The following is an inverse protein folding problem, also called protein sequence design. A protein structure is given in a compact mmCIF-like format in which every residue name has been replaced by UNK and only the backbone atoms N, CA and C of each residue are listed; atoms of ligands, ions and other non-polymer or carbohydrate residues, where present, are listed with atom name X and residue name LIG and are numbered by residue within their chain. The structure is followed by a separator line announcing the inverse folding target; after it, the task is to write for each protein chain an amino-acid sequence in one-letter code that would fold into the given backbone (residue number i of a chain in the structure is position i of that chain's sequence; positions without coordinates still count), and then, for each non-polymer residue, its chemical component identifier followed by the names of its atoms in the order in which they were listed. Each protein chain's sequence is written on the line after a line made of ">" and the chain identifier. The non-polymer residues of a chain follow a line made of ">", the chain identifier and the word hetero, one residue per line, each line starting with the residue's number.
data_IF_380821455665
#
_entry.id   IF_380821455665
#
_cell.length_a   1.000
_cell.length_b   1.000
_cell.length_c   1.000
_cell.angle_alpha   90.00
_cell.angle_beta   90.00
_cell.angle_gamma   90.00
#
_symmetry.space_group_name_H-M   'P 1'
#
loop_
_entity.id
_entity.type
_entity.pdbx_description
1 polymer ?
#
# COMPACT_ATOMS: atom_id res chain seq x y z
N UNK A 1 -0.29 3.25 1.98
CA UNK A 1 0.10 2.63 0.26
C UNK A 1 -0.88 1.33 0.30
N UNK A 2 -1.03 1.18 -0.96
CA UNK A 2 -1.94 0.29 -2.16
C UNK A 2 -0.99 -1.80 -2.03
N UNK A 3 -0.61 -1.71 -1.20
CA UNK A 3 0.01 -2.97 -1.35
C UNK A 3 -1.29 -3.89 -1.71
N UNK A 4 -1.19 -4.33 -2.94
CA UNK A 4 -2.28 -5.54 -3.06
C UNK A 4 -2.61 -6.38 -2.06
N UNK A 5 -3.46 -6.74 -1.03
CA UNK A 5 -4.46 -7.74 -0.74
C UNK A 5 -4.50 -9.01 -1.78
N UNK A 6 -3.86 -9.54 -2.42
CA UNK A 6 -4.08 -10.76 -2.86
C UNK A 6 -4.36 -11.96 -2.44
N UNK A 7 -4.75 -11.98 -0.92
CA UNK A 7 -5.52 -12.89 -0.41
C UNK A 7 -6.92 -13.51 -0.86
N UNK A 8 -6.94 -14.78 -1.44
CA UNK A 8 -7.97 -15.33 -1.87
C UNK A 8 -9.27 -15.14 -0.53
N UNK A 9 -10.68 -14.84 -1.40
CA UNK A 9 -11.50 -14.94 0.01
C UNK A 9 -11.69 -15.84 0.81
N UNK A 10 -12.76 -16.54 1.50
CA UNK A 10 -13.01 -18.25 1.64
C UNK A 10 -13.40 -18.71 0.37
N UNK A 11 -13.36 -20.48 0.83
CA UNK A 11 -13.58 -21.01 -0.25
C UNK A 11 -15.03 -21.27 -0.69
N UNK A 12 -16.09 -20.96 -1.70
CA UNK A 12 -17.23 -21.64 -1.94
C UNK A 12 -17.45 -22.33 -2.75
N UNK A 13 -18.49 -23.20 -2.92
CA UNK A 13 -18.92 -24.38 -3.82
C UNK A 13 -20.81 -23.57 -4.65
N UNK A 14 -21.05 -24.14 -5.46
CA UNK A 14 -22.06 -23.94 -5.73
C UNK A 14 -23.40 -24.90 -5.56
N UNK A 15 -24.54 -24.53 -5.03
CA UNK A 15 -25.42 -25.65 -4.51
C UNK A 15 -26.46 -25.47 -6.02
N UNK A 16 -27.38 -26.33 -6.45
CA UNK A 16 -28.28 -26.25 -7.35
C UNK A 16 -29.42 -26.99 -6.41
N UNK A 17 -30.12 -26.00 -7.23
CA UNK A 17 -31.32 -26.34 -6.37
C UNK A 17 -32.12 -27.10 -7.33
N UNK A 18 -33.18 -28.29 -6.90
CA UNK A 18 -34.12 -28.59 -7.76
C UNK A 18 -34.85 -28.03 -8.55
N UNK A 19 -35.25 -26.62 -8.61
CA UNK A 19 -35.88 -25.40 -9.40
C UNK A 19 -34.87 -25.01 -10.66
N UNK A 20 -33.34 -25.60 -10.63
CA UNK A 20 -32.77 -24.90 -11.56
C UNK A 20 -32.11 -24.15 -11.17
N UNK A 21 -32.45 -23.27 -9.96
CA UNK A 21 -31.62 -22.01 -9.20
C UNK A 21 -30.40 -22.34 -8.57
N UNK A 22 -29.50 -21.51 -8.64
CA UNK A 22 -28.00 -21.66 -8.58
C UNK A 22 -27.49 -20.93 -7.34
N UNK A 23 -26.82 -20.91 -6.34
CA UNK A 23 -26.13 -20.25 -5.28
C UNK A 23 -24.75 -20.39 -4.97
N UNK A 24 -24.14 -19.32 -4.13
CA UNK A 24 -22.25 -19.78 -3.58
C UNK A 24 -22.86 -20.06 -2.49
N UNK A 25 -22.20 -21.35 -1.83
CA UNK A 25 -22.12 -21.11 -0.54
C UNK A 25 -20.98 -20.74 0.27
N UNK A 26 -20.77 -20.60 1.37
CA UNK A 26 -19.32 -20.84 1.94
C UNK A 26 -19.34 -22.20 2.42
N UNK A 27 -18.22 -22.66 1.82
CA UNK A 27 -17.79 -24.26 2.84
C UNK A 27 -17.24 -23.55 4.31
N UNK A 28 -17.64 -24.52 5.18
CA UNK A 28 -17.14 -24.18 6.81
C UNK A 28 -16.12 -25.25 7.06
N UNK A 29 -14.84 -24.64 6.87
CA UNK A 29 -13.58 -25.79 7.07
C UNK A 29 -13.08 -26.24 8.10
N UNK A 30 -13.70 -25.05 9.10
CA UNK A 30 -13.24 -25.23 10.39
C UNK A 30 -14.00 -26.22 11.07
N UNK A 31 -15.33 -26.47 10.90
CA UNK A 31 -16.10 -27.30 11.34
C UNK A 31 -15.34 -28.38 10.69
N UNK A 32 -15.54 -28.96 9.61
CA UNK A 32 -14.92 -30.22 8.47
C UNK A 32 -13.83 -30.01 9.17
N UNK A 33 -12.93 -29.70 9.66
CA UNK A 33 -11.30 -30.48 10.46
C UNK A 33 -11.66 -30.71 11.56
N UNK A 34 -12.62 -30.65 12.41
CA UNK A 34 -13.29 -31.45 13.57
C UNK A 34 -14.02 -32.65 12.94
N UNK A 35 -14.78 -32.57 12.06
CA UNK A 35 -15.76 -33.53 11.57
C UNK A 35 -14.89 -34.22 10.86
N UNK A 36 -13.76 -34.48 10.23
CA UNK A 36 -13.39 -34.25 8.52
C UNK A 36 -13.85 -35.81 7.60
N UNK A 37 -14.35 -35.61 6.66
CA UNK A 37 -15.00 -36.32 5.61
C UNK A 37 -13.77 -37.57 5.42
N UNK A 38 -13.45 -38.68 5.45
CA UNK A 38 -12.91 -39.82 5.36
C UNK A 38 -13.33 -40.13 4.09
N UNK A 39 -11.53 -40.54 3.10
CA UNK A 39 -11.60 -41.14 2.15
C UNK A 39 -12.79 -41.81 1.46
N UNK A 40 -13.71 -42.21 0.80
CA UNK A 40 -14.58 -43.56 0.23
C UNK A 40 -13.38 -44.68 -0.01
N UNK A 41 -14.09 -45.83 0.43
CA UNK A 41 -13.14 -47.19 0.34
C UNK A 41 -13.54 -47.86 -1.00
N UNK A 42 -14.72 -47.47 -1.53
CA UNK A 42 -15.05 -47.83 -2.84
C UNK A 42 -14.56 -46.79 -4.02
N UNK A 43 -13.60 -47.60 -5.25
CA UNK A 43 -13.43 -46.36 -6.62
C UNK A 43 -14.41 -45.37 -6.48
N UNK A 44 -13.99 -44.96 -7.15
CA UNK A 44 -15.13 -43.65 -7.53
C UNK A 44 -16.03 -43.99 -8.80
N UNK A 45 -14.75 -44.84 -9.58
CA UNK A 45 -15.68 -45.50 -11.04
C UNK A 45 -16.60 -46.33 -10.17
N UNK A 46 -17.08 -46.93 -9.46
CA UNK A 46 -17.88 -47.94 -9.03
C UNK A 46 -19.14 -46.98 -8.22
N UNK A 47 -19.09 -45.88 -7.90
CA UNK A 47 -19.98 -45.06 -7.29
C UNK A 47 -20.72 -44.21 -7.79
N UNK A 48 -21.60 -44.60 -8.28
CA UNK A 48 -22.83 -44.50 -9.39
C UNK A 48 -23.60 -43.45 -8.68
N UNK A 49 -23.82 -42.27 -9.44
CA UNK A 49 -24.30 -41.01 -8.68
C UNK A 49 -25.97 -41.79 -8.68
N UNK A 50 -26.39 -41.16 -7.11
CA UNK A 50 -27.70 -41.42 -6.60
C UNK A 50 -27.14 -42.31 -5.26
N UNK A 51 -26.22 -43.38 -5.52
CA UNK A 51 -26.14 -44.09 -4.22
C UNK A 51 -25.00 -43.03 -3.04
N UNK A 52 -25.38 -43.57 -2.20
CA UNK A 52 -24.94 -42.73 -1.09
C UNK A 52 -23.10 -42.71 -0.78
N UNK A 53 -22.44 -43.77 -1.32
CA UNK A 53 -21.44 -43.64 -1.76
C UNK A 53 -20.66 -42.83 -3.12
N UNK A 54 -21.40 -42.06 -4.17
CA UNK A 54 -21.27 -41.41 -4.73
C UNK A 54 -20.88 -39.10 -4.37
N UNK A 55 -22.02 -39.29 -2.90
CA UNK A 55 -22.00 -38.47 -1.80
C UNK A 55 -20.96 -38.32 -1.32
N UNK A 56 -20.66 -39.62 -0.57
CA UNK A 56 -19.07 -39.27 0.30
C UNK A 56 -18.23 -38.62 -0.36
N UNK A 57 -17.65 -39.53 -1.45
CA UNK A 57 -16.82 -39.20 -2.82
C UNK A 57 -17.45 -37.38 -3.32
N UNK A 58 -18.42 -36.83 -3.31
CA UNK A 58 -18.17 -35.35 -3.36
C UNK A 58 -18.07 -34.55 -2.16
N UNK A 59 -18.60 -35.04 -0.89
CA UNK A 59 -17.84 -34.46 0.09
C UNK A 59 -16.20 -34.34 0.52
N UNK A 60 -15.95 -35.03 0.11
CA UNK A 60 -14.45 -35.90 0.27
C UNK A 60 -13.77 -35.03 -0.48
N UNK A 61 -14.28 -34.72 -1.35
CA UNK A 61 -13.34 -34.05 -2.70
C UNK A 61 -13.90 -32.40 -2.55
N UNK A 62 -15.09 -32.05 -2.08
CA UNK A 62 -15.03 -31.07 -1.97
C UNK A 62 -14.03 -30.39 -0.15
N UNK A 63 -13.95 -31.36 0.45
CA UNK A 63 -13.21 -30.67 1.91
C UNK A 63 -11.54 -30.93 1.17
N UNK A 64 -11.15 -32.00 0.12
CA UNK A 64 -9.74 -31.83 -0.26
C UNK A 64 -9.84 -30.39 -1.36
N UNK A 65 -10.42 -30.05 -2.04
CA UNK A 65 -10.50 -28.62 -2.45
C UNK A 65 -10.36 -27.44 -1.43
N UNK A 66 -11.14 -27.45 -0.87
CA UNK A 66 -11.33 -26.50 0.87
C UNK A 66 -9.86 -26.44 1.33
N UNK A 67 -9.57 -26.98 1.32
CA UNK A 67 -7.88 -27.88 2.17
C UNK A 67 -6.87 -27.04 1.23
N UNK A 68 -7.07 -27.06 -0.32
CA UNK A 68 -6.07 -26.71 -1.31
C UNK A 68 -6.29 -25.40 -1.24
N UNK A 69 -7.41 -24.71 -1.11
CA UNK A 69 -8.01 -23.30 -1.34
C UNK A 69 -7.25 -23.06 0.23
N UNK A 70 -7.46 -23.10 1.39
CA UNK A 70 -6.71 -22.76 2.41
C UNK A 70 -5.26 -23.00 2.40
N UNK A 71 -4.67 -23.54 1.98
CA UNK A 71 -3.41 -23.66 1.76
C UNK A 71 -2.61 -22.69 1.33
N UNK A 72 -3.67 -22.08 -0.09
CA UNK A 72 -3.17 -21.25 -0.69
C UNK A 72 -3.67 -19.45 -0.46
N UNK A 73 -4.29 -19.91 0.49
CA UNK A 73 -4.55 -18.91 2.15
C UNK A 73 -3.66 -18.05 2.37
N UNK A 74 -2.88 -19.31 3.37
CA UNK A 74 -1.68 -19.16 3.99
C UNK A 74 -0.72 -18.74 3.22
N UNK A 75 -0.44 -19.32 2.06
CA UNK A 75 1.20 -19.10 1.61
C UNK A 75 0.72 -17.43 0.97
N UNK A 76 -0.59 -17.06 0.66
CA UNK A 76 -0.89 -15.40 0.31
C UNK A 76 -0.48 -14.57 1.67
N UNK A 77 -0.79 -15.15 2.34
CA UNK A 77 -0.98 -13.99 3.15
C UNK A 77 0.60 -13.98 4.02
N UNK A 78 1.63 -15.22 3.70
CA UNK A 78 2.62 -15.11 4.40
C UNK A 78 3.70 -14.15 2.97
N UNK A 79 2.85 -14.34 1.88
CA UNK A 79 3.58 -13.55 0.64
C UNK A 79 3.66 -12.33 1.17
N UNK A 80 1.89 -12.05 1.17
CA UNK A 80 1.87 -10.58 1.78
C UNK A 80 2.20 -9.58 2.90
N UNK A 81 2.18 -10.37 4.21
CA UNK A 81 3.01 -9.86 5.39
C UNK A 81 4.47 -9.97 4.78
N UNK A 82 5.47 -10.33 3.80
CA UNK A 82 6.51 -10.25 3.67
C UNK A 82 6.41 -9.34 2.76
N UNK A 83 5.79 -8.70 1.87
CA UNK A 83 5.83 -7.56 1.00
C UNK A 83 5.40 -6.44 1.89
N UNK A 84 4.64 -6.68 3.17
CA UNK A 84 4.16 -5.39 3.96
C UNK A 84 5.84 -5.18 4.96
N UNK A 85 6.49 -6.48 5.11
CA UNK A 85 7.67 -6.31 6.06
C UNK A 85 9.23 -5.27 5.19
N UNK A 86 9.20 -5.76 3.97
CA UNK A 86 9.88 -5.33 2.98
C UNK A 86 9.48 -3.24 2.92
N UNK A 87 8.30 -3.72 2.89
CA UNK A 87 7.79 -2.06 2.85
C UNK A 87 8.23 -1.15 4.14
N UNK A 88 7.62 -1.36 4.98
CA UNK A 88 8.21 -1.16 6.46
C UNK A 88 10.00 -0.97 6.62
N UNK A 89 10.49 -1.67 6.08
CA UNK A 89 11.97 -1.71 6.26
C UNK A 89 12.58 -0.68 5.23
N UNK A 90 12.25 -0.67 3.88
CA UNK A 90 12.96 0.59 2.88
C UNK A 90 11.92 2.15 3.30
N UNK A 91 10.96 2.12 3.81
CA UNK A 91 10.33 3.44 3.67
C UNK A 91 9.61 3.93 5.20
N UNK A 92 9.87 2.61 6.22
CA UNK A 92 9.31 3.49 7.46
C UNK A 92 10.46 3.87 7.89
N UNK A 93 11.40 3.20 8.13
CA UNK A 93 12.51 2.82 9.53
C UNK A 93 14.08 3.28 8.84
N UNK A 94 14.89 4.15 9.63
CA UNK A 94 16.12 4.36 9.22
C UNK A 94 17.50 3.29 9.00
N UNK A 95 18.15 2.88 8.69
CA UNK A 95 18.98 1.75 8.31
C UNK A 95 19.21 1.56 10.08
N UNK A 96 19.23 -0.17 9.99
CA UNK A 96 19.69 -0.86 11.23
C UNK A 96 18.79 -0.79 12.40
N UNK A 97 17.39 -0.71 12.48
CA UNK A 97 16.96 -0.43 13.60
C UNK A 97 16.73 -1.94 14.02
N UNK A 98 17.43 -2.38 15.69
CA UNK A 98 16.94 -3.28 16.69
C UNK A 98 16.00 -3.12 17.14
N UNK A 99 14.97 -4.06 17.07
CA UNK A 99 13.46 -3.76 18.32
C UNK A 99 14.05 -4.74 19.50
N UNK A 100 14.86 -3.81 20.37
CA UNK A 100 15.04 -4.64 21.93
C UNK A 100 13.64 -3.92 22.91
N UNK A 101 12.91 -2.86 22.37
CA UNK A 101 12.14 -2.94 23.50
C UNK A 101 10.40 -2.31 23.07
N UNK A 102 9.60 -2.57 23.56
CA UNK A 102 8.56 -2.12 23.61
C UNK A 102 7.79 -0.40 23.19
N UNK A 103 8.87 0.34 23.22
CA UNK A 103 8.83 1.75 22.63
C UNK A 103 9.39 1.53 21.08
N UNK A 104 10.66 0.91 21.11
CA UNK A 104 11.30 0.65 19.46
C UNK A 104 9.58 -0.22 18.92
N UNK A 105 9.26 -1.11 19.50
CA UNK A 105 8.27 -1.50 18.13
C UNK A 105 7.17 -0.46 18.31
N UNK A 106 6.94 0.10 18.97
CA UNK A 106 5.83 1.23 19.00
C UNK A 106 5.90 2.79 18.12
N UNK A 107 7.54 3.13 18.09
CA UNK A 107 8.01 3.88 16.76
C UNK A 107 8.36 3.55 15.97
N UNK A 108 8.38 2.21 15.51
CA UNK A 108 8.09 1.41 14.28
C UNK A 108 6.95 1.33 13.84
N UNK A 109 5.61 0.78 14.42
CA UNK A 109 4.64 0.43 14.22
C UNK A 109 3.97 2.00 13.88
N UNK A 110 4.42 3.42 14.21
CA UNK A 110 3.43 4.47 14.27
C UNK A 110 4.60 5.22 13.25
N UNK A 111 5.65 4.72 12.35
CA UNK A 111 6.51 4.72 10.90
C UNK A 111 5.59 4.20 10.36
N UNK A 112 5.16 2.89 10.39
CA UNK A 112 4.81 2.11 9.50
C UNK A 112 3.40 2.61 8.99
N UNK A 113 2.35 2.81 10.17
CA UNK A 113 1.06 3.72 9.81
C UNK A 113 1.18 4.81 9.13
N UNK A 114 2.51 5.58 9.20
CA UNK A 114 2.29 7.32 8.58
C UNK A 114 4.16 7.38 7.95
N UNK A 115 4.26 6.66 6.89
CA UNK A 115 5.73 6.51 6.36
C UNK A 115 5.93 8.18 6.12
N UNK A 116 7.07 8.71 6.36
CA UNK A 116 7.11 9.80 6.17
C UNK A 116 6.81 9.81 4.05
N UNK A 117 6.33 11.16 3.67
CA UNK A 117 6.86 11.54 2.64
C UNK A 117 8.22 11.82 2.39
N UNK A 118 8.79 11.39 1.37
CA UNK A 118 10.57 11.71 0.85
C UNK A 118 10.48 12.36 -0.05
N UNK A 119 11.50 13.59 -0.12
CA UNK A 119 11.58 14.63 -1.42
C UNK A 119 11.59 14.09 -2.52
N UNK A 120 12.37 12.31 -3.16
CA UNK A 120 12.19 12.21 -3.66
C UNK A 120 10.55 12.02 -4.68
N UNK A 121 9.31 11.62 -3.83
CA UNK A 121 8.54 11.57 -3.66
C UNK A 121 7.80 12.81 -4.16
N UNK A 122 7.78 13.98 -3.41
CA UNK A 122 7.46 15.48 -4.08
C UNK A 122 8.55 15.71 -5.43
N UNK A 123 9.24 15.31 -5.79
CA UNK A 123 10.18 15.57 -7.10
C UNK A 123 9.41 14.87 -8.18
N UNK A 124 9.21 13.50 -7.80
CA UNK A 124 8.59 12.66 -8.82
C UNK A 124 7.32 13.29 -9.10
N UNK A 125 6.55 13.70 -8.09
CA UNK A 125 4.89 14.47 -8.51
C UNK A 125 4.80 15.92 -9.29
N UNK A 126 6.31 16.88 -8.65
CA UNK A 126 6.17 18.19 -9.19
C UNK A 126 6.32 17.70 -10.69
N UNK A 127 7.49 16.95 -10.85
CA UNK A 127 7.43 16.25 -12.54
C UNK A 127 6.35 15.68 -12.97
N UNK A 128 5.65 14.48 -12.57
CA UNK A 128 5.06 13.98 -13.58
C UNK A 128 3.47 14.28 -13.64
N UNK A 129 2.93 14.82 -11.97
CA UNK A 129 1.61 15.29 -11.71
C UNK A 129 1.40 16.29 -12.62
N UNK A 130 2.78 17.54 -12.20
CA UNK A 130 2.63 18.82 -12.77
C UNK A 130 2.91 19.35 -13.59
N UNK A 131 3.70 18.68 -13.80
CA UNK A 131 4.86 19.14 -15.65
C UNK A 131 5.74 20.56 -15.02
N UNK A 132 6.21 20.47 -13.49
CA UNK A 132 6.46 21.86 -13.47
C UNK A 132 7.44 22.14 -13.69
N UNK A 133 7.76 22.91 -14.39
CA UNK A 133 9.25 23.17 -15.28
C UNK A 133 9.58 24.69 -15.32
N UNK A 134 10.86 25.19 -15.23
CA UNK A 134 11.55 26.51 -15.26
C UNK A 134 12.62 26.34 -16.25
N UNK A 135 12.16 27.62 -17.23
CA UNK A 135 13.30 27.68 -18.78
C UNK A 135 13.67 26.57 -18.80
N UNK A 136 12.84 25.89 -19.38
CA UNK A 136 12.85 24.29 -19.85
C UNK A 136 13.61 23.08 -19.16
N UNK A 137 13.86 23.62 -17.65
CA UNK A 137 14.50 22.43 -16.37
C UNK A 137 13.58 22.32 -15.63
N UNK A 138 13.65 21.08 -15.11
CA UNK A 138 12.55 20.60 -13.96
C UNK A 138 12.70 21.79 -12.47
N UNK A 139 11.69 22.36 -11.93
CA UNK A 139 11.57 22.76 -11.57
C UNK A 139 12.73 23.05 -10.19
N UNK A 140 13.13 21.74 -9.47
CA UNK A 140 14.08 21.46 -8.33
C UNK A 140 15.17 21.42 -8.94
N UNK A 141 16.32 21.19 -9.78
CA UNK A 141 17.12 21.58 -10.89
C UNK A 141 17.64 23.14 -11.35
N UNK A 142 16.05 23.54 -11.08
CA UNK A 142 16.01 25.23 -11.68
C UNK A 142 16.25 25.63 -10.09
N UNK A 143 16.04 25.32 -8.92
CA UNK A 143 15.84 26.07 -7.71
C UNK A 143 17.29 25.66 -7.05
N UNK A 144 17.99 24.83 -7.68
CA UNK A 144 19.27 23.91 -7.53
C UNK A 144 20.79 25.55 -7.82
N UNK A 145 20.15 25.89 -8.90
CA UNK A 145 20.63 27.07 -9.70
C UNK A 145 20.65 28.43 -9.04
N UNK A 146 19.85 28.61 -8.12
CA UNK A 146 19.49 29.76 -7.23
C UNK A 146 20.58 30.14 -6.19
N UNK A 147 21.63 31.18 -6.21
CA UNK A 147 22.35 31.26 -5.19
C UNK A 147 22.07 31.95 -3.78
N UNK A 148 21.79 30.38 -3.05
CA UNK A 148 21.13 30.36 -1.66
C UNK A 148 21.99 30.17 -0.29
N UNK A 149 21.86 30.84 0.75
CA UNK A 149 22.53 30.66 2.16
C UNK A 149 22.97 29.27 2.17
N UNK A 150 23.76 28.87 3.34
CA UNK A 150 24.34 27.15 4.04
C UNK A 150 23.09 26.90 4.67
N UNK A 151 22.02 27.03 4.37
CA UNK A 151 21.12 25.99 5.63
C UNK A 151 20.86 24.90 5.45
N UNK A 152 20.76 24.04 5.62
CA UNK A 152 20.44 22.37 5.56
C UNK A 152 19.00 22.37 6.99
N UNK A 153 18.22 21.83 6.05
CA UNK A 153 16.88 21.87 7.12
C UNK A 153 15.86 20.25 6.42
N UNK A 154 15.17 19.92 7.53
CA UNK A 154 14.83 18.49 7.68
C UNK A 154 13.59 19.01 6.68
N UNK A 155 13.17 19.81 5.63
CA UNK A 155 12.11 20.47 4.91
C UNK A 155 11.05 19.80 4.82
N UNK A 156 10.92 18.53 4.51
CA UNK A 156 9.60 17.64 4.24
C UNK A 156 8.72 17.67 5.04
N UNK A 157 9.22 17.09 6.11
CA UNK A 157 8.07 17.21 7.49
C UNK A 157 7.76 18.71 7.56
N UNK A 158 8.12 19.39 8.26
CA UNK A 158 7.59 20.55 7.78
C UNK A 158 7.03 21.27 7.12
N UNK A 159 6.85 20.47 5.95
CA UNK A 159 5.73 20.71 4.75
C UNK A 159 4.68 19.90 5.34
N UNK A 160 5.08 18.83 5.45
CA UNK A 160 3.92 18.10 5.83
C UNK A 160 3.25 18.36 6.82
N UNK A 161 3.54 18.91 7.95
CA UNK A 161 3.12 19.41 9.04
C UNK A 161 2.23 20.66 8.75
N UNK A 162 2.89 21.84 7.80
CA UNK A 162 2.17 23.07 6.92
C UNK A 162 0.94 22.22 6.20
N UNK A 163 1.06 21.37 5.59
CA UNK A 163 -0.52 20.78 4.78
C UNK A 163 -1.62 20.43 5.84
N UNK A 164 -0.91 18.93 7.10
CA UNK A 164 -2.17 19.19 7.88
C UNK A 164 -2.92 20.18 8.37
N UNK A 165 -1.75 21.37 8.57
CA UNK A 165 -2.49 22.47 9.52
C UNK A 165 -3.57 23.01 8.64
N UNK A 166 -2.90 23.26 7.10
CA UNK A 166 -3.94 23.86 6.41
C UNK A 166 -5.14 23.08 6.04
N UNK A 167 -5.30 21.73 6.31
CA UNK A 167 -6.00 21.64 6.09
C UNK A 167 -7.31 20.87 7.08
N UNK A 168 -6.92 21.54 7.90
CA UNK A 168 -7.23 21.16 9.54
C UNK A 168 -7.46 19.96 9.67
N UNK A 169 -6.71 19.00 9.14
CA UNK A 169 -6.74 17.45 9.64
C UNK A 169 -6.11 17.04 10.97
N UNK A 170 -6.32 16.17 11.42
CA UNK A 170 -5.79 15.50 12.55
C UNK A 170 -4.53 14.68 12.08
N UNK A 171 -3.26 14.21 12.73
CA UNK A 171 -2.81 13.65 12.18
C UNK A 171 -3.11 12.13 11.69
N UNK A 172 -3.83 11.38 12.77
CA UNK A 172 -4.46 10.35 12.14
C UNK A 172 -5.54 10.66 10.76
N UNK A 173 -6.01 11.38 10.91
CA UNK A 173 -6.57 11.80 9.04
C UNK A 173 -5.94 11.58 8.12
N UNK A 174 -4.93 12.56 8.40
CA UNK A 174 -3.95 12.80 7.35
C UNK A 174 -3.24 11.23 7.11
N UNK A 175 -2.79 10.53 7.92
CA UNK A 175 -2.10 9.30 7.76
C UNK A 175 -3.05 8.23 6.91
N UNK A 176 -3.87 8.48 7.07
CA UNK A 176 -5.18 7.80 6.16
C UNK A 176 -4.56 7.72 4.04
N UNK A 177 -4.57 8.74 3.83
CA UNK A 177 -3.90 9.20 2.77
C UNK A 177 -2.56 8.53 2.09
N UNK A 178 -2.74 7.72 1.67
CA UNK A 178 -1.60 7.05 0.68
C UNK A 178 -0.51 8.09 0.17
N UNK A 179 1.19 7.46 0.59
CA UNK A 179 2.15 8.83 0.06
C UNK A 179 1.98 9.08 -0.97
N UNK A 180 2.05 9.08 -2.22
CA UNK A 180 1.94 9.00 -3.55
C UNK A 180 0.90 10.26 -3.38
N UNK A 181 -0.70 10.42 -2.44
CA UNK A 181 -1.67 11.71 -2.87
C UNK A 181 -0.68 12.40 -1.30
N UNK A 182 -0.39 12.28 -0.72
CA UNK A 182 0.47 13.28 0.44
C UNK A 182 1.47 14.47 -0.68
N UNK A 183 2.55 13.36 -1.26
CA UNK A 183 3.32 13.81 -2.12
C UNK A 183 3.21 14.98 -2.93
N UNK A 184 1.32 14.61 -3.22
CA UNK A 184 1.39 15.45 -4.91
C UNK A 184 0.48 16.83 -4.02
N UNK A 185 -0.20 16.38 -2.99
CA UNK A 185 -0.48 17.98 -2.10
C UNK A 185 0.70 18.40 -1.94
N UNK A 186 1.33 18.03 -0.94
CA UNK A 186 3.03 19.15 -0.58
C UNK A 186 3.21 19.50 -2.28
N UNK A 187 3.62 19.19 -3.16
CA UNK A 187 3.78 19.55 -4.55
C UNK A 187 2.95 20.64 -4.82
N UNK A 188 1.65 20.72 -4.90
CA UNK A 188 0.96 21.48 -5.21
C UNK A 188 0.93 22.67 -3.96
N UNK A 189 1.26 22.63 -2.87
CA UNK A 189 1.70 23.10 -1.62
C UNK A 189 2.40 24.26 -2.51
N UNK A 190 3.50 23.74 -2.77
CA UNK A 190 5.07 24.11 -2.71
C UNK A 190 5.15 24.73 -4.26
N UNK A 191 4.62 24.20 -5.06
CA UNK A 191 4.97 24.64 -6.32
C UNK A 191 5.09 26.55 -6.47
N UNK A 192 4.29 27.51 -5.97
CA UNK A 192 3.64 27.98 -5.94
C UNK A 192 4.91 29.49 -5.52
N UNK A 193 5.28 28.31 -4.09
CA UNK A 193 6.77 29.17 -3.42
C UNK A 193 7.80 29.29 -4.53
N UNK A 194 8.27 27.72 -4.74
CA UNK A 194 9.43 27.71 -5.32
C UNK A 194 9.52 28.62 -6.75
N UNK A 195 8.19 29.19 -7.57
CA UNK A 195 8.09 29.18 -9.05
C UNK A 195 8.39 31.22 -8.44
N UNK A 196 7.99 31.53 -6.74
CA UNK A 196 8.38 32.77 -6.57
C UNK A 196 9.75 33.18 -6.18
N UNK A 197 10.11 32.02 -5.45
CA UNK A 197 11.49 31.71 -5.47
C UNK A 197 12.52 32.74 -6.60
N UNK A 198 11.78 31.38 -7.97
CA UNK A 198 12.48 31.41 -9.21
C UNK A 198 12.68 33.02 -9.59
N UNK A 199 11.38 33.39 -9.88
CA UNK A 199 11.16 34.95 -10.67
C UNK A 199 11.83 35.23 -9.60
N UNK A 200 12.25 35.98 -7.96
CA UNK A 200 12.83 37.07 -7.57
C UNK A 200 14.41 36.92 -7.93
N UNK A 201 14.58 35.84 -7.82
CA UNK A 201 16.30 35.72 -8.36
C UNK A 201 16.48 35.78 -9.97
N UNK A 202 15.81 35.81 -10.76
CA UNK A 202 15.55 36.32 -12.13
C UNK A 202 15.50 37.98 -12.13
N UNK A 203 14.41 38.61 -11.43
CA UNK A 203 14.30 39.63 -11.00
C UNK A 203 15.69 40.30 -10.31
N UNK A 204 16.73 39.81 -9.54
CA UNK A 204 17.82 40.51 -8.92
C UNK A 204 18.65 40.07 -9.74
N UNK A 205 18.72 38.89 -10.82
CA UNK A 205 19.96 39.46 -11.96
C UNK A 205 19.92 40.21 -12.94
N UNK A 206 18.73 40.35 -13.44
CA UNK A 206 18.42 41.46 -14.16
C UNK A 206 19.21 42.59 -13.83
N UNK A 207 18.20 42.81 -12.45
CA UNK A 207 18.53 44.41 -11.10
C UNK A 207 20.12 44.87 -11.96
N UNK A 208 20.92 43.83 -11.20
CA UNK A 208 22.58 43.53 -11.37
C UNK A 208 22.97 43.82 -12.44
N UNK A 209 22.53 43.06 -13.67
CA UNK A 209 22.92 43.67 -15.31
C UNK A 209 22.90 44.77 -15.72
N UNK A 210 21.97 45.64 -14.92
CA UNK A 210 21.50 47.15 -15.46
C UNK A 210 22.18 47.91 -14.47
N UNK A 211 22.70 47.58 -13.72
CA UNK A 211 23.53 48.65 -12.72
C UNK A 211 25.22 48.28 -12.92
N UNK A 212 26.01 47.44 -13.50
CA UNK A 212 26.70 47.22 -13.73
C UNK A 212 27.28 47.61 -15.37
#
# INVERSE_FOLDING_TARGET
>A
DDIPKDIPGPYTYTVHLLGGDEYKMVYDIDDALVNSPKKPTIPMEEALAGNPEYYDWEEWLRFQEALSHQTKMFEGYAEYCERVTIYVQENCLPDDVAIETVDDWEKIYNAALCPQVSLTDIKTSMSRNFGATWGGKEIFEALESVEGGMGEYISTKVWETNLMIKLGETEAAYTERGIKERARMIAALKIPEFFGILESDKTVKEMRAKSG
#
